data_IF_375186550479
#
_entry.id   IF_375186550479
#
_cell.length_a   1.000
_cell.length_b   1.000
_cell.length_c   1.000
_cell.angle_alpha   90.00
_cell.angle_beta   90.00
_cell.angle_gamma   90.00
#
_symmetry.space_group_name_H-M   'P 1'
#
loop_
_entity.id
_entity.type
_entity.pdbx_description
1 polymer ?
#
# COMPACT_ATOMS: atom_id res chain seq x y z
N UNK A 1 4.91 -11.34 -6.31
CA UNK A 1 4.63 -9.56 -5.98
C UNK A 1 2.99 -9.28 -5.63
N UNK A 2 2.74 -8.80 -4.87
CA UNK A 2 1.14 -9.00 -4.74
C UNK A 2 0.85 -7.77 -5.55
N UNK A 3 1.63 -6.54 -5.69
CA UNK A 3 1.20 -5.41 -6.24
C UNK A 3 1.18 -5.40 -7.49
N UNK A 4 2.07 -6.12 -8.15
CA UNK A 4 1.79 -6.18 -9.92
C UNK A 4 0.72 -7.15 -10.63
N UNK A 5 0.47 -7.94 -9.87
CA UNK A 5 -0.89 -8.77 -9.91
C UNK A 5 -2.12 -7.91 -9.96
N UNK A 6 -1.98 -6.98 -8.90
CA UNK A 6 -3.04 -6.07 -8.42
C UNK A 6 -3.01 -5.31 -9.64
N UNK A 7 -1.82 -4.69 -10.30
CA UNK A 7 -1.80 -3.35 -11.52
C UNK A 7 -2.32 -4.10 -12.46
N UNK A 8 -2.46 -5.30 -12.74
CA UNK A 8 -2.36 -6.11 -13.63
C UNK A 8 -3.93 -6.05 -14.31
N UNK A 9 -4.53 -6.89 -12.93
CA UNK A 9 -6.21 -6.80 -12.77
C UNK A 9 -6.87 -5.36 -12.82
N UNK A 10 -6.30 -4.45 -12.26
CA UNK A 10 -6.94 -3.42 -12.55
C UNK A 10 -6.26 -2.46 -14.24
N UNK A 11 -5.93 -3.59 -15.20
CA UNK A 11 -5.74 -3.36 -16.64
C UNK A 11 -4.60 -2.62 -16.87
N UNK A 12 -3.51 -2.51 -15.86
CA UNK A 12 -2.64 -1.84 -16.29
C UNK A 12 -1.41 -2.59 -17.76
N UNK A 13 -0.85 -1.32 -18.18
CA UNK A 13 0.08 -2.77 -19.30
C UNK A 13 0.99 -3.42 -18.47
N UNK A 14 1.82 -4.54 -19.05
CA UNK A 14 2.52 -4.98 -18.83
C UNK A 14 4.07 -4.15 -18.59
N UNK A 15 4.49 -3.15 -19.43
CA UNK A 15 5.63 -2.46 -19.31
C UNK A 15 5.22 -1.50 -18.08
N UNK A 16 4.12 -0.94 -18.17
CA UNK A 16 3.96 -0.37 -16.54
C UNK A 16 4.14 -1.10 -15.06
N UNK A 17 3.66 -2.86 -15.23
CA UNK A 17 3.28 -3.11 -13.95
C UNK A 17 4.91 -4.08 -14.04
N UNK A 18 5.95 -3.95 -15.04
CA UNK A 18 7.08 -4.05 -15.08
C UNK A 18 8.40 -2.99 -14.32
N UNK A 19 8.02 -1.83 -15.06
CA UNK A 19 8.55 -0.79 -14.42
C UNK A 19 8.38 -0.36 -13.50
N UNK A 20 6.80 -0.40 -12.16
CA UNK A 20 6.71 -0.44 -11.15
C UNK A 20 7.49 -1.47 -10.54
N UNK A 21 7.70 -2.75 -10.76
CA UNK A 21 8.21 -3.94 -10.15
C UNK A 21 10.06 -3.35 -9.77
N UNK A 22 10.07 -3.16 -11.06
CA UNK A 22 11.67 -2.41 -11.32
C UNK A 22 12.09 -1.20 -10.12
N UNK A 23 11.21 -0.33 -10.15
CA UNK A 23 11.01 0.44 -8.97
C UNK A 23 11.08 0.43 -7.50
N UNK A 24 10.48 -1.36 -7.32
CA UNK A 24 10.75 -1.82 -6.08
C UNK A 24 11.93 -2.92 -5.51
N UNK A 25 12.72 -3.40 -6.97
CA UNK A 25 13.40 -4.05 -6.68
C UNK A 25 15.23 -3.69 -7.04
N UNK A 26 15.75 -4.03 -5.99
CA UNK A 26 17.41 -3.93 -6.72
C UNK A 26 17.76 -2.27 -6.51
N UNK A 27 17.53 -1.30 -5.67
CA UNK A 27 17.71 -0.54 -5.21
C UNK A 27 18.77 0.16 -4.49
N UNK A 28 19.86 0.16 -4.86
CA UNK A 28 20.96 0.89 -3.16
C UNK A 28 20.40 1.78 -2.89
N UNK A 29 20.93 2.28 -1.95
CA UNK A 29 20.40 2.98 -0.86
C UNK A 29 21.67 3.52 -0.02
N UNK A 30 21.73 4.83 0.38
CA UNK A 30 23.11 5.14 1.47
C UNK A 30 22.31 6.28 2.21
N UNK A 31 22.93 6.60 3.27
CA UNK A 31 21.99 7.62 3.80
C UNK A 31 23.63 8.25 4.41
N UNK A 32 23.33 9.84 4.08
CA UNK A 32 24.30 11.00 4.27
C UNK A 32 23.61 11.72 5.79
N UNK A 33 24.92 12.11 6.35
CA UNK A 33 24.21 13.19 7.56
C UNK A 33 25.72 13.61 7.67
N UNK A 34 25.65 15.42 6.89
CA UNK A 34 26.68 16.38 6.55
C UNK A 34 27.65 15.78 5.94
N UNK A 35 28.65 15.99 6.04
CA UNK A 35 30.22 14.98 5.73
C UNK A 35 29.90 13.50 5.65
N UNK A 36 29.35 12.83 6.56
CA UNK A 36 29.53 10.97 6.45
C UNK A 36 28.83 10.61 5.61
N UNK A 37 28.88 9.77 5.02
CA UNK A 37 27.77 8.50 4.08
C UNK A 37 28.26 7.31 4.59
N UNK A 38 27.34 7.19 4.64
CA UNK A 38 26.94 4.96 5.14
C UNK A 38 27.64 4.29 3.62
N UNK A 39 27.77 2.81 3.97
CA UNK A 39 28.15 2.32 3.14
C UNK A 39 26.64 2.06 2.35
N UNK A 40 26.43 1.78 0.73
CA UNK A 40 25.68 1.51 0.28
C UNK A 40 24.86 -0.25 0.99
N UNK A 41 23.05 -0.24 1.01
CA UNK A 41 23.07 -1.16 0.88
C UNK A 41 21.61 -1.52 -0.07
N UNK A 42 21.58 -3.02 -0.81
CA UNK A 42 20.11 -2.72 -1.67
C UNK A 42 19.40 -3.56 -0.85
N UNK A 43 18.14 -2.49 -1.28
CA UNK A 43 16.88 -2.72 -0.86
C UNK A 43 16.04 -3.52 -2.02
N UNK A 44 14.81 -4.39 -1.65
CA UNK A 44 14.00 -5.03 -2.57
C UNK A 44 12.56 -4.52 -2.01
N UNK A 45 12.85 -4.03 -0.88
CA UNK A 45 11.78 -3.91 0.04
C UNK A 45 11.06 -2.50 0.32
N UNK A 46 9.80 -2.25 0.92
CA UNK A 46 9.26 -1.06 0.78
C UNK A 46 9.51 0.95 -0.73
N UNK A 47 9.05 1.16 -0.52
CA UNK A 47 8.82 2.46 -1.02
C UNK A 47 10.14 3.73 -0.50
N UNK A 48 10.97 4.34 -1.09
CA UNK A 48 11.63 5.30 -0.65
C UNK A 48 10.90 6.28 0.27
N UNK A 49 10.83 6.73 1.35
CA UNK A 49 10.06 8.06 1.62
C UNK A 49 10.70 9.28 1.19
N UNK A 50 9.61 9.58 1.17
CA UNK A 50 9.73 11.03 0.23
C UNK A 50 9.65 10.93 -1.43
N UNK A 51 9.80 9.71 -2.03
CA UNK A 51 9.34 9.83 -3.27
C UNK A 51 7.75 9.92 -3.30
N UNK A 52 7.49 10.79 -4.44
CA UNK A 52 6.77 11.61 -5.16
C UNK A 52 5.17 9.73 -5.80
N UNK A 53 5.93 8.99 -6.19
CA UNK A 53 5.15 7.97 -6.69
C UNK A 53 4.37 7.05 -5.58
N UNK A 54 5.30 7.09 -4.05
CA UNK A 54 5.16 6.11 -2.33
C UNK A 54 3.91 6.08 -2.27
N UNK A 55 3.40 7.27 -2.38
CA UNK A 55 1.52 7.58 -1.61
C UNK A 55 0.58 6.46 -2.81
N UNK A 56 0.87 7.24 -4.02
CA UNK A 56 -0.14 6.25 -5.15
C UNK A 56 0.41 4.43 -5.26
N UNK A 57 1.33 4.46 -4.91
CA UNK A 57 1.78 2.81 -5.05
C UNK A 57 0.67 2.14 -3.77
N UNK A 58 1.43 2.99 -3.02
CA UNK A 58 0.62 2.28 -1.06
C UNK A 58 -0.86 2.83 -1.40
N UNK A 59 -1.74 3.40 -1.99
CA UNK A 59 -3.19 3.38 -2.24
C UNK A 59 -3.62 2.23 -3.21
N UNK A 60 -2.87 1.94 -3.98
CA UNK A 60 -3.28 0.89 -5.22
C UNK A 60 -2.59 -0.75 -4.17
N UNK A 61 -2.04 -0.75 -3.42
CA UNK A 61 -1.60 -1.99 -2.27
C UNK A 61 -2.81 -1.93 -1.63
N UNK A 62 -3.50 -1.22 -0.99
CA UNK A 62 -4.51 -0.86 0.15
C UNK A 62 -5.74 -1.21 -0.49
N UNK A 63 -6.10 -0.99 -1.76
CA UNK A 63 -6.84 -1.15 -2.60
C UNK A 63 -8.33 -1.44 -2.32
N UNK A 64 -7.88 -2.86 -2.04
CA UNK A 64 -8.62 -4.36 -2.10
C UNK A 64 -8.69 -4.17 -0.73
N UNK A 65 -8.38 -3.71 0.36
CA UNK A 65 -8.76 -3.29 1.69
C UNK A 65 -10.47 -2.68 1.76
N UNK A 66 -11.76 -3.64 1.55
CA UNK A 66 -12.92 -3.62 1.53
C UNK A 66 -13.82 -3.79 2.99
N UNK A 67 -15.20 -3.35 3.13
CA UNK A 67 -15.66 -3.77 4.34
C UNK A 67 -16.20 -5.23 3.60
N UNK A 68 -16.34 -6.22 4.26
CA UNK A 68 -16.82 -7.46 3.94
C UNK A 68 -18.27 -7.74 4.15
N UNK A 69 -19.28 -6.36 4.96
CA UNK A 69 -20.44 -6.39 5.04
C UNK A 69 -20.88 -5.14 4.32
N UNK A 70 -21.93 -5.31 3.71
CA UNK A 70 -22.34 -3.34 2.76
C UNK A 70 -23.08 -2.70 3.87
N UNK A 71 -23.37 -3.66 5.03
CA UNK A 71 -23.55 -2.27 6.13
C UNK A 71 -22.50 -1.53 6.62
N UNK A 72 -21.33 -1.65 6.26
CA UNK A 72 -20.13 -0.89 6.70
C UNK A 72 -19.53 -0.10 5.48
N UNK A 73 -19.14 0.74 6.13
CA UNK A 73 -18.31 1.93 5.17
C UNK A 73 -16.76 1.91 5.95
N UNK A 74 -15.71 1.68 4.86
CA UNK A 74 -14.35 1.91 5.30
C UNK A 74 -13.82 3.40 4.64
N UNK A 75 -13.17 3.90 5.43
CA UNK A 75 -12.42 5.20 5.36
C UNK A 75 -11.12 5.03 5.51
N UNK A 76 -10.60 5.90 4.40
CA UNK A 76 -9.04 5.32 4.23
C UNK A 76 -7.91 7.07 4.67
N UNK A 77 -7.06 6.62 5.12
CA UNK A 77 -5.92 7.92 5.07
C UNK A 77 -4.71 7.84 5.27
N UNK A 78 -3.88 7.59 3.99
CA UNK A 78 -2.62 7.42 4.26
C UNK A 78 -2.53 5.59 4.95
N UNK A 79 -1.79 5.38 5.97
CA UNK A 79 -1.87 4.07 6.73
C UNK A 79 -3.07 3.96 7.54
N UNK A 80 -3.84 4.62 8.08
CA UNK A 80 -5.20 4.95 9.10
C UNK A 80 -5.96 4.30 7.86
N UNK A 81 -6.67 3.69 8.11
CA UNK A 81 -8.04 2.57 8.03
C UNK A 81 -9.16 2.57 9.28
N UNK A 82 -10.22 3.19 9.03
CA UNK A 82 -10.89 3.12 10.04
C UNK A 82 -12.81 2.13 9.38
N UNK A 83 -13.23 1.32 9.91
CA UNK A 83 -14.52 1.46 9.86
C UNK A 83 -15.20 1.37 10.46
N UNK A 84 -16.34 2.34 9.21
CA UNK A 84 -17.71 2.34 10.17
C UNK A 84 -18.88 1.73 9.85
N UNK A 85 -20.07 1.32 10.65
CA UNK A 85 -20.81 0.29 10.76
C UNK A 85 -21.87 0.71 12.02
N UNK A 86 -23.03 0.45 11.79
CA UNK A 86 -24.42 1.08 12.78
C UNK A 86 -24.31 -0.56 13.37
N UNK A 87 -24.30 -0.07 15.06
CA UNK A 87 -24.55 -1.09 15.84
C UNK A 87 -26.33 -1.00 16.25
N UNK A 88 -26.86 -2.06 15.78
CA UNK A 88 -28.21 -2.16 16.11
C UNK A 88 -28.36 -3.18 16.89
N UNK A 89 -29.61 -2.86 17.55
CA UNK A 89 -29.72 -4.32 18.30
C UNK A 89 -28.45 -4.80 19.49
N UNK A 90 -27.45 -3.91 19.59
CA UNK A 90 -26.30 -4.26 20.51
C UNK A 90 -25.60 -5.56 19.70
N UNK A 91 -25.63 -5.47 18.19
CA UNK A 91 -24.60 -6.51 17.35
C UNK A 91 -23.62 -5.88 16.57
N UNK A 92 -22.34 -6.03 16.66
CA UNK A 92 -21.82 -5.58 16.37
C UNK A 92 -20.57 -6.66 15.25
N UNK A 93 -21.06 -7.96 14.87
CA UNK A 93 -20.72 -8.84 14.22
C UNK A 93 -20.06 -8.39 12.87
N UNK A 94 -20.93 -7.41 11.78
CA UNK A 94 -20.57 -6.70 10.82
C UNK A 94 -19.79 -6.13 10.87
N UNK A 95 -19.68 -4.92 12.17
CA UNK A 95 -18.41 -4.43 11.81
C UNK A 95 -17.10 -5.19 12.95
N UNK A 96 -17.12 -6.15 13.22
CA UNK A 96 -15.87 -6.71 13.38
C UNK A 96 -15.31 -7.79 12.29
N UNK A 97 -16.03 -8.14 11.31
CA UNK A 97 -15.22 -8.48 10.33
C UNK A 97 -14.72 -7.43 9.13
N UNK A 98 -14.05 -7.87 9.40
CA UNK A 98 -12.61 -6.87 8.84
C UNK A 98 -11.78 -8.52 7.74
N UNK A 99 -11.30 -8.14 6.76
CA UNK A 99 -10.28 -8.75 5.89
C UNK A 99 -8.65 -8.69 6.30
#
# INVERSE_FOLDING_TARGET
MHLTAKLTQLGLSTSLCNWVLHFFTGRPQSVKIGGNTSSSITLSTGAPQGCVLSPLLFTLLTYGCTAKSSSNSIVKFAADTTVVGLISNNDEAAYREVD
#
